data_IF_221219786161
#
_entry.id   IF_221219786161
#
_cell.length_a   1.000
_cell.length_b   1.000
_cell.length_c   1.000
_cell.angle_alpha   90.00
_cell.angle_beta   90.00
_cell.angle_gamma   90.00
#
_symmetry.space_group_name_H-M   'P 1'
#
loop_
_entity.id
_entity.type
_entity.pdbx_description
1 polymer ?
#
# COMPACT_ATOMS: atom_id res chain seq x y z
N UNK A 1 -14.79 1.33 1.43
CA UNK A 1 -14.84 1.76 0.59
C UNK A 1 -15.95 1.40 -0.44
N UNK A 2 -16.50 2.72 -1.56
CA UNK A 2 -17.57 2.38 -1.91
C UNK A 2 -17.54 3.42 -3.24
N UNK A 3 -18.39 2.88 -4.60
CA UNK A 3 -18.59 3.99 -5.73
C UNK A 3 -18.39 5.69 -5.16
N UNK A 4 -17.45 6.40 -5.50
CA UNK A 4 -17.92 8.00 -5.78
C UNK A 4 -16.33 8.23 -4.58
N UNK A 5 -16.21 7.06 -3.67
CA UNK A 5 -14.89 7.40 -2.75
C UNK A 5 -13.53 7.71 -3.41
N UNK A 6 -12.59 9.17 -3.06
CA UNK A 6 -11.74 9.08 -3.56
C UNK A 6 -10.63 8.18 -2.40
N UNK A 7 -9.86 7.43 -3.43
CA UNK A 7 -9.14 6.72 -2.23
C UNK A 7 -7.74 7.21 -2.69
N UNK A 8 -6.56 7.07 -1.28
CA UNK A 8 -5.20 7.58 -1.70
C UNK A 8 -4.73 6.38 -1.04
N UNK A 9 -3.61 6.17 -1.37
CA UNK A 9 -2.50 4.60 -1.17
C UNK A 9 -1.23 4.85 -1.04
N UNK A 10 -0.79 5.07 0.45
CA UNK A 10 -0.01 5.37 0.76
C UNK A 10 1.05 3.93 0.92
N UNK A 11 1.92 4.43 -0.11
CA UNK A 11 3.06 2.92 0.48
C UNK A 11 4.60 3.16 0.46
N UNK A 12 5.12 2.52 1.78
CA UNK A 12 6.34 2.48 2.06
C UNK A 12 7.80 1.76 1.89
N UNK A 13 8.30 1.50 1.22
CA UNK A 13 9.24 0.88 1.30
C UNK A 13 9.97 0.01 2.05
N UNK A 14 10.00 -0.75 2.39
CA UNK A 14 10.43 -1.75 3.91
C UNK A 14 11.93 -2.26 3.65
N UNK A 15 11.72 -2.96 2.64
CA UNK A 15 13.36 -3.69 2.13
C UNK A 15 13.01 -4.05 0.98
N UNK A 16 14.06 -4.04 0.19
CA UNK A 16 14.49 -4.57 -1.20
C UNK A 16 16.09 -5.64 -1.58
N UNK A 17 15.86 -6.79 -1.59
CA UNK A 17 16.63 -7.75 -1.91
C UNK A 17 16.63 -8.38 -2.92
N UNK A 18 17.71 -8.63 -3.60
CA UNK A 18 17.77 -9.04 -5.27
C UNK A 18 16.65 -8.28 -5.81
N UNK A 19 15.39 -9.15 -6.71
CA UNK A 19 14.14 -8.99 -6.85
C UNK A 19 13.32 -8.89 -5.99
N UNK A 20 13.43 -9.19 -4.66
CA UNK A 20 11.85 -9.07 -4.38
C UNK A 20 11.88 -7.71 -3.35
N UNK A 21 10.95 -7.07 -3.64
CA UNK A 21 10.53 -5.73 -2.58
C UNK A 21 9.42 -6.29 -1.48
N UNK A 22 9.54 -5.31 -0.05
CA UNK A 22 8.12 -5.35 0.87
C UNK A 22 8.12 -4.01 0.82
N UNK A 23 6.92 -3.70 1.56
CA UNK A 23 6.56 -2.79 1.85
C UNK A 23 5.51 -2.82 3.13
N UNK A 24 4.96 -1.30 3.28
CA UNK A 24 4.00 -1.29 4.04
C UNK A 24 2.51 -0.40 3.30
N UNK A 25 1.77 -0.58 3.50
CA UNK A 25 0.58 0.14 2.91
C UNK A 25 -0.77 0.36 3.58
N UNK A 26 -0.78 1.99 2.95
CA UNK A 26 -2.09 2.08 3.82
C UNK A 26 -2.82 3.05 2.76
N UNK A 27 -4.42 2.55 3.01
CA UNK A 27 -5.21 3.48 1.87
C UNK A 27 -6.41 3.64 2.95
N UNK A 28 -6.52 4.89 2.75
CA UNK A 28 -7.14 6.23 3.13
C UNK A 28 -8.37 6.72 1.82
N UNK A 29 -9.76 7.28 3.37
CA UNK A 29 -10.60 7.66 2.10
C UNK A 29 -11.20 9.05 3.13
N UNK A 30 -10.44 9.78 2.41
CA UNK A 30 -10.60 11.44 3.15
C UNK A 30 -8.91 11.14 4.24
N UNK A 31 -9.49 11.53 5.85
CA UNK A 31 -8.48 11.37 6.72
C UNK A 31 -8.67 9.48 7.40
N UNK A 32 -9.54 8.96 6.74
CA UNK A 32 -9.75 8.24 8.04
C UNK A 32 -9.12 6.36 7.12
N UNK A 33 -8.57 6.05 7.97
CA UNK A 33 -8.10 4.67 7.28
C UNK A 33 -9.18 3.41 6.72
N UNK A 34 -8.86 3.00 5.59
CA UNK A 34 -9.67 1.74 5.42
C UNK A 34 -8.86 0.81 4.93
N UNK A 35 -8.07 0.55 5.06
CA UNK A 35 -7.10 -0.75 4.98
C UNK A 35 -5.80 -0.50 5.47
N UNK A 36 -4.64 -1.25 5.97
CA UNK A 36 -3.50 -1.73 5.91
C UNK A 36 -2.71 -3.08 5.75
N UNK A 37 -1.81 -2.81 4.96
CA UNK A 37 -1.14 -4.39 4.27
C UNK A 37 0.12 -4.30 4.04
N UNK A 38 0.75 -5.37 5.03
CA UNK A 38 2.18 -5.63 4.45
C UNK A 38 1.85 -6.08 2.86
N UNK A 39 2.93 -5.64 1.82
CA UNK A 39 2.95 -5.79 0.86
C UNK A 39 3.90 -6.36 0.25
N UNK A 40 4.49 -7.83 -0.21
CA UNK A 40 5.37 -8.24 -0.79
C UNK A 40 5.63 -8.36 -2.42
N UNK A 41 6.53 -8.04 -3.49
CA UNK A 41 6.44 -8.27 -4.89
C UNK A 41 7.75 -8.51 -5.45
N UNK A 42 7.67 -9.00 -6.15
CA UNK A 42 8.49 -9.79 -7.34
C UNK A 42 8.66 -8.18 -8.21
N UNK A 43 10.16 -7.76 -8.55
CA UNK A 43 10.70 -7.20 -9.43
C UNK A 43 10.92 -8.21 -10.49
N UNK A 44 11.07 -8.41 -12.07
CA UNK A 44 11.21 -8.99 -13.13
C UNK A 44 12.45 -7.96 -14.34
#
# INVERSE_FOLDING_TARGET
VKPGDEMTVEVEMESFKRNIGRAKGRAMVGNDIACTADIMFALG
#
